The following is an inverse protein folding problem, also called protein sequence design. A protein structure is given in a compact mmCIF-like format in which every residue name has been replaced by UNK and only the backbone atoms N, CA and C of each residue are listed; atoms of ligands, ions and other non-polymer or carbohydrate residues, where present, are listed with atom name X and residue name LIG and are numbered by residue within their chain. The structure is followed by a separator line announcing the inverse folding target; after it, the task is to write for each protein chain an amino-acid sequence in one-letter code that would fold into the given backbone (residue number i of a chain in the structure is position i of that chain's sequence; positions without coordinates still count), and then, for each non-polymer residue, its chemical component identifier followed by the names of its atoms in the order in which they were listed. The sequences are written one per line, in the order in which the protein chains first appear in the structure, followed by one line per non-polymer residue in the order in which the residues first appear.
data_IF_732959866693
#
_entry.id   IF_732959866693
#
_cell.length_a   1.000
_cell.length_b   1.000
_cell.length_c   1.000
_cell.angle_alpha   90.00
_cell.angle_beta   90.00
_cell.angle_gamma   90.00
#
_symmetry.space_group_name_H-M   'P 1'
#
loop_
_entity.id
_entity.type
_entity.pdbx_description
1 polymer ?
#
# COMPACT_ATOMS: atom_id res chain seq x y z
N UNK A 1 20.39 9.13 15.07
CA UNK A 1 20.53 10.61 14.37
C UNK A 1 19.18 10.33 13.52
N UNK A 2 18.83 11.57 13.16
CA UNK A 2 17.15 11.91 12.50
C UNK A 2 17.60 11.98 11.17
N UNK A 3 16.70 10.86 10.53
CA UNK A 3 16.90 11.28 8.95
C UNK A 3 16.06 11.69 8.82
N UNK A 4 16.24 13.18 7.47
CA UNK A 4 15.98 13.94 6.61
C UNK A 4 14.44 13.18 5.92
N UNK A 5 13.75 14.19 5.73
CA UNK A 5 12.63 13.30 4.97
C UNK A 5 13.02 13.43 3.55
N UNK A 6 14.01 13.39 2.51
CA UNK A 6 14.48 13.05 1.49
C UNK A 6 15.64 11.81 1.85
N UNK A 7 16.16 11.47 3.05
CA UNK A 7 16.65 10.20 3.43
C UNK A 7 15.52 9.41 3.70
N UNK A 8 14.43 9.56 4.28
CA UNK A 8 13.24 8.77 4.67
C UNK A 8 12.68 8.68 3.37
N UNK A 9 12.27 9.10 2.80
CA UNK A 9 11.66 8.85 0.93
C UNK A 9 12.38 7.69 0.12
N UNK A 10 13.97 7.81 1.19
CA UNK A 10 14.45 6.94 -0.36
C UNK A 10 14.56 5.46 0.11
N UNK A 11 13.94 4.96 1.63
CA UNK A 11 13.57 4.09 2.51
C UNK A 11 12.14 3.61 2.54
N UNK A 12 11.34 4.01 1.45
CA UNK A 12 9.99 4.49 1.20
C UNK A 12 9.62 3.82 0.24
N UNK A 13 8.70 3.03 0.21
CA UNK A 13 7.79 1.98 -0.72
C UNK A 13 6.35 1.66 -0.86
N UNK A 14 5.96 1.42 -1.79
CA UNK A 14 4.38 1.08 -1.95
C UNK A 14 3.75 2.72 -2.41
N UNK A 15 4.35 3.56 -2.53
CA UNK A 15 4.12 4.91 -3.01
C UNK A 15 4.33 5.58 -4.52
N UNK A 16 3.19 5.81 -4.70
CA UNK A 16 3.84 6.86 -6.50
C UNK A 16 4.22 8.11 -6.47
N UNK A 17 3.31 8.54 -5.44
CA UNK A 17 4.05 9.72 -4.60
C UNK A 17 4.04 10.37 -3.02
N UNK A 18 4.52 10.94 -2.76
CA UNK A 18 4.79 11.72 -1.05
C UNK A 18 4.95 12.65 -1.05
N UNK A 19 4.21 13.76 -0.68
CA UNK A 19 4.29 14.79 -0.06
C UNK A 19 4.49 15.22 1.43
N UNK A 20 5.02 16.23 1.67
CA UNK A 20 5.10 16.77 3.34
C UNK A 20 3.73 17.95 3.40
N UNK A 21 3.17 17.32 5.00
CA UNK A 21 2.13 18.58 5.09
C UNK A 21 2.66 19.56 6.25
N UNK A 22 2.07 20.68 6.04
CA UNK A 22 2.77 22.22 6.98
C UNK A 22 3.40 21.94 7.94
N UNK A 23 3.19 20.34 8.90
CA UNK A 23 3.54 20.14 9.69
C UNK A 23 4.57 19.57 9.55
N UNK A 24 5.15 19.21 8.97
CA UNK A 24 6.56 18.52 9.00
C UNK A 24 6.39 16.75 8.88
N UNK A 25 4.84 16.16 8.44
CA UNK A 25 4.56 14.88 8.22
C UNK A 25 4.72 14.42 6.59
N UNK A 26 5.40 13.20 6.24
CA UNK A 26 5.59 12.98 4.74
C UNK A 26 3.56 12.37 5.25
N UNK A 27 3.50 12.49 4.36
CA UNK A 27 1.66 11.92 2.90
C UNK A 27 2.19 10.90 1.97
N UNK A 28 1.56 9.92 2.01
CA UNK A 28 2.09 8.75 0.87
C UNK A 28 0.80 8.30 -0.18
N UNK A 29 1.21 8.71 -1.42
CA UNK A 29 -0.33 8.53 -2.16
C UNK A 29 0.25 7.34 -3.05
N UNK A 30 -0.62 6.35 -3.46
CA UNK A 30 -0.73 5.42 -4.41
C UNK A 30 -1.35 5.53 -5.84
N UNK A 31 -2.11 6.94 -5.73
CA UNK A 31 -3.18 7.51 -7.20
C UNK A 31 -2.80 8.83 -7.70
N UNK A 32 -2.97 8.84 -8.78
CA UNK A 32 -2.70 10.34 -9.05
C UNK A 32 -3.60 11.24 -8.45
N UNK A 33 -3.33 12.72 -8.78
CA UNK A 33 -4.42 14.01 -8.25
C UNK A 33 -5.28 13.45 -9.08
N UNK A 34 -5.27 13.13 -10.39
CA UNK A 34 -6.45 13.03 -11.52
C UNK A 34 -7.21 11.93 -10.50
N UNK A 35 -7.08 10.59 -10.27
CA UNK A 35 -7.43 9.63 -9.76
C UNK A 35 -8.45 10.43 -8.30
N UNK A 36 -7.71 10.50 -7.61
CA UNK A 36 -7.74 11.23 -6.30
C UNK A 36 -9.34 12.37 -6.45
N UNK A 37 -9.17 13.26 -7.51
CA UNK A 37 -10.07 13.69 -7.75
C UNK A 37 -11.48 13.28 -8.24
N UNK A 38 -11.13 11.95 -9.01
CA UNK A 38 -12.35 11.67 -9.67
C UNK A 38 -13.21 10.59 -8.33
N UNK A 39 -12.12 10.39 -7.35
CA UNK A 39 -12.98 9.35 -6.75
C UNK A 39 -13.61 10.10 -5.58
N UNK A 40 -13.43 11.54 -5.11
CA UNK A 40 -13.46 12.72 -4.62
C UNK A 40 -15.04 13.56 -4.85
N UNK A 41 -15.42 12.99 -6.34
CA UNK A 41 -16.59 13.28 -6.83
C UNK A 41 -17.64 12.03 -7.38
N UNK A 42 -16.86 11.03 -7.27
CA UNK A 42 -17.87 9.66 -7.36
C UNK A 42 -18.14 9.14 -6.61
N UNK A 43 -17.45 8.92 -4.79
CA UNK A 43 -17.60 8.13 -4.18
C UNK A 43 -16.78 8.68 -2.59
N UNK A 44 -17.26 9.53 -2.02
CA UNK A 44 -16.41 9.35 -0.47
C UNK A 44 -16.00 8.12 -0.04
N UNK A 45 -16.63 7.45 0.13
CA UNK A 45 -16.02 5.52 0.81
C UNK A 45 -15.25 5.32 -0.26
N UNK A 46 -14.98 5.62 -1.24
CA UNK A 46 -13.53 5.44 -2.12
C UNK A 46 -12.35 5.98 -2.18
N UNK A 47 -13.08 7.56 -1.76
CA UNK A 47 -11.89 8.66 -1.80
C UNK A 47 -10.65 8.68 -0.10
N UNK A 48 -11.60 8.24 0.60
CA UNK A 48 -11.42 7.81 2.23
C UNK A 48 -10.23 6.89 1.97
N UNK A 49 -10.29 5.54 0.99
CA UNK A 49 -9.68 4.29 0.76
C UNK A 49 -8.43 4.89 0.19
N UNK A 50 -8.16 5.33 -0.88
CA UNK A 50 -7.59 5.44 -2.02
C UNK A 50 -5.98 6.38 -1.63
N UNK A 51 -6.45 6.97 -0.29
CA UNK A 51 -5.08 7.63 0.75
C UNK A 51 -4.60 6.02 1.72
N UNK A 52 -5.12 5.36 1.69
CA UNK A 52 -4.41 4.59 2.61
C UNK A 52 -3.14 3.70 2.44
N UNK A 53 -2.58 3.76 3.40
CA UNK A 53 -1.52 3.54 3.98
C UNK A 53 -0.77 1.69 3.50
N UNK A 54 -1.87 1.36 2.79
CA UNK A 54 -1.53 -0.29 1.88
C UNK A 54 -0.70 -0.79 1.07
N UNK A 55 0.13 -1.60 1.54
CA UNK A 55 1.17 -2.22 1.29
C UNK A 55 2.47 -1.19 0.89
N UNK A 56 2.52 -0.08 1.96
CA UNK A 56 3.59 0.62 1.99
C UNK A 56 4.37 0.42 3.33
N UNK A 57 5.55 0.09 2.68
CA UNK A 57 7.06 0.07 4.08
C UNK A 57 7.62 1.10 4.08
N UNK A 58 8.66 0.69 4.95
CA UNK A 58 9.64 1.45 5.36
C UNK A 58 10.78 0.35 5.10
N UNK A 59 11.88 0.18 4.35
CA UNK A 59 12.55 -0.81 3.62
C UNK A 59 14.37 -0.59 3.37
N UNK A 60 15.06 -1.06 4.32
CA UNK A 60 16.37 -0.92 4.43
C UNK A 60 17.68 -1.87 4.85
N UNK A 61 18.61 -1.69 4.74
CA UNK A 61 19.51 -2.38 5.60
C UNK A 61 20.35 -1.81 6.40
N UNK A 62 20.56 -2.03 7.57
CA UNK A 62 21.24 -1.29 8.71
C UNK A 62 22.01 -2.44 9.30
N UNK A 63 22.77 -1.52 11.02
CA UNK A 63 23.65 -2.37 11.91
C UNK A 63 22.86 -1.68 12.85
N UNK A 64 22.20 -0.83 12.99
CA UNK A 64 21.02 -0.23 14.15
C UNK A 64 20.39 -1.22 15.32
N UNK A 65 20.63 -0.64 16.46
CA UNK A 65 19.28 -1.76 17.12
C UNK A 65 18.16 -1.13 17.82
N UNK A 66 18.16 0.23 17.67
CA UNK A 66 16.97 1.09 17.28
C UNK A 66 16.26 1.98 16.40
N UNK A 67 15.31 1.72 15.94
CA UNK A 67 14.53 2.78 14.64
C UNK A 67 13.24 3.27 15.39
N UNK A 68 12.77 4.37 15.13
CA UNK A 68 12.01 4.82 16.10
C UNK A 68 11.69 5.97 14.69
N UNK A 69 9.61 6.17 14.70
CA UNK A 69 9.61 7.51 14.09
C UNK A 69 8.08 8.08 14.44
N UNK A 70 7.74 9.45 14.61
CA UNK A 70 6.88 9.47 14.48
C UNK A 70 5.46 9.53 13.93
N UNK A 71 4.46 9.40 14.33
CA UNK A 71 3.32 9.31 13.41
C UNK A 71 1.73 9.49 13.59
N UNK A 72 1.19 10.10 12.66
CA UNK A 72 -0.05 10.83 12.38
C UNK A 72 -1.41 9.68 12.07
N UNK A 73 -2.05 9.50 12.69
CA UNK A 73 -3.62 8.63 11.97
C UNK A 73 -4.23 9.61 11.46
N UNK A 74 -4.79 9.69 10.00
CA UNK A 74 -5.52 10.74 9.61
C UNK A 74 -7.02 9.90 8.99
N UNK A 75 -6.70 9.02 8.78
CA UNK A 75 -8.11 7.33 8.53
C UNK A 75 -7.75 6.32 9.05
N UNK A 76 -9.06 6.02 9.19
CA UNK A 76 -8.89 4.40 10.41
C UNK A 76 -10.30 3.59 9.14
N UNK A 77 -9.53 2.63 8.64
CA UNK A 77 -10.96 1.68 8.15
C UNK A 77 -10.61 0.07 9.28
N UNK A 78 -9.80 -0.23 9.56
CA UNK A 78 -9.80 -1.07 10.51
C UNK A 78 -8.74 -1.26 11.69
N UNK A 79 -8.71 -2.13 12.23
CA UNK A 79 -7.64 -2.03 13.57
C UNK A 79 -6.37 -3.09 12.85
N UNK A 80 -6.11 -2.76 11.72
CA UNK A 80 -4.83 -4.07 11.30
C UNK A 80 -3.56 -3.19 12.02
N UNK A 81 -2.64 -3.26 11.73
CA UNK A 81 -1.52 -3.50 12.33
C UNK A 81 0.17 -2.34 11.68
N UNK A 82 0.77 -2.04 12.72
CA UNK A 82 2.06 -1.45 12.08
C UNK A 82 3.08 -2.54 12.55
N UNK A 83 3.50 -3.68 11.78
CA UNK A 83 4.50 -4.59 11.96
C UNK A 83 6.44 -4.45 11.18
N UNK A 84 7.02 -4.59 12.06
CA UNK A 84 8.74 -4.74 11.57
C UNK A 84 9.11 -6.17 11.76
N UNK A 85 9.62 -6.67 10.20
CA UNK A 85 10.26 -7.80 10.28
C UNK A 85 11.90 -7.51 9.63
N UNK A 86 12.64 -8.55 10.71
CA UNK A 86 13.68 -8.25 10.64
C UNK A 86 14.46 -10.16 10.09
N UNK A 87 15.03 -9.33 8.77
CA UNK A 87 15.77 -10.62 8.20
C UNK A 87 14.24 -11.56 7.90
N UNK A 88 13.21 -10.99 7.93
CA UNK A 88 12.44 -11.63 6.93
C UNK A 88 11.43 -12.43 8.20
N UNK A 89 11.70 -12.26 9.70
CA UNK A 89 11.11 -12.14 10.53
C UNK A 89 10.41 -11.46 11.29
N UNK A 90 9.00 -11.40 11.67
CA UNK A 90 8.15 -10.21 12.34
C UNK A 90 8.45 -10.13 13.64
N UNK A 91 9.26 -9.13 14.29
CA UNK A 91 9.70 -9.27 15.87
C UNK A 91 8.61 -8.37 16.74
N UNK A 92 8.00 -7.36 16.15
CA UNK A 92 7.20 -6.85 16.97
C UNK A 92 6.11 -6.19 15.84
N UNK A 93 5.05 -6.26 16.74
CA UNK A 93 3.57 -5.50 16.11
C UNK A 93 3.34 -4.69 17.23
N UNK A 94 2.25 -4.06 16.41
CA UNK A 94 1.53 -2.54 17.27
C UNK A 94 0.10 -2.40 16.42
N UNK A 95 -0.61 -2.95 17.47
CA UNK A 95 -2.45 -2.62 16.71
C UNK A 95 -2.91 -1.36 16.63
N UNK A 96 -3.79 -1.15 15.82
CA UNK A 96 -4.03 0.48 15.82
C UNK A 96 -5.47 0.53 16.81
N UNK A 97 -5.89 -0.65 16.95
CA UNK A 97 -6.87 -0.08 17.95
C UNK A 97 -6.14 0.65 19.51
N UNK A 98 -4.96 0.04 19.80
CA UNK A 98 -4.08 0.31 21.10
C UNK A 98 -3.56 2.12 20.63
N UNK A 99 -3.19 1.93 19.76
CA UNK A 99 -2.69 3.60 19.28
C UNK A 99 -3.22 5.04 19.06
N UNK A 100 -2.76 6.15 20.27
CA UNK A 100 -3.30 7.50 19.73
C UNK A 100 -3.34 7.53 18.40
N UNK A 101 -4.46 8.93 18.23
CA UNK A 101 -4.38 9.42 17.09
C UNK A 101 -2.77 9.71 16.69
N UNK A 102 -2.00 10.34 17.38
CA UNK A 102 -0.69 11.05 17.01
C UNK A 102 0.24 10.13 18.24
N UNK A 103 1.66 9.72 17.83
CA UNK A 103 2.34 9.81 18.90
C UNK A 103 3.61 8.76 18.27
N UNK A 104 4.89 8.06 18.95
CA UNK A 104 5.74 7.80 18.99
C UNK A 104 5.67 5.77 18.77
N UNK A 105 6.56 5.92 17.59
CA UNK A 105 6.51 3.71 17.42
C UNK A 105 7.65 3.83 17.57
N UNK A 106 8.36 3.02 18.68
CA UNK A 106 10.00 2.57 18.66
C UNK A 106 10.13 1.24 18.52
N UNK A 107 11.28 0.66 17.88
CA UNK A 107 11.08 -0.71 17.56
C UNK A 107 12.91 -1.02 18.21
N UNK A 108 13.00 -2.21 19.15
CA UNK A 108 14.43 -2.59 19.25
C UNK A 108 14.32 -3.73 18.79
N UNK A 109 16.10 -3.83 18.27
CA UNK A 109 16.85 -4.89 16.79
C UNK A 109 17.82 -5.38 17.48
N UNK A 110 18.11 -6.72 16.80
CA UNK A 110 19.14 -6.97 17.42
C UNK A 110 20.37 -6.78 16.83
N UNK A 111 21.61 -6.71 17.21
CA UNK A 111 22.85 -6.82 16.63
C UNK A 111 23.45 -6.83 15.38
N UNK A 112 24.29 -6.26 15.05
CA UNK A 112 24.70 -6.60 13.08
C UNK A 112 24.11 -6.48 12.19
N UNK A 113 24.62 -6.83 10.97
CA UNK A 113 24.28 -6.41 9.56
C UNK A 113 22.61 -7.13 9.44
N UNK A 114 21.50 -6.70 9.19
CA UNK A 114 20.68 -7.01 8.98
C UNK A 114 19.80 -6.28 8.21
N UNK A 115 18.53 -7.03 7.26
CA UNK A 115 17.12 -6.02 6.30
C UNK A 115 16.01 -6.04 6.89
N UNK A 116 15.35 -5.09 7.62
CA UNK A 116 14.50 -4.30 8.18
C UNK A 116 13.27 -3.92 7.24
N UNK A 117 12.12 -4.38 7.62
CA UNK A 117 10.91 -3.45 6.51
C UNK A 117 9.65 -3.75 7.86
N UNK A 118 9.33 -2.40 8.00
CA UNK A 118 8.42 -1.79 8.39
C UNK A 118 7.06 -1.97 7.52
N UNK A 119 5.88 -2.76 7.80
CA UNK A 119 4.80 -2.63 7.17
C UNK A 119 4.03 -1.67 7.72
N UNK A 120 3.38 -0.74 7.21
CA UNK A 120 2.12 0.27 7.62
C UNK A 120 0.93 -0.48 7.17
N UNK A 121 -0.38 0.05 7.99
CA UNK A 121 -1.56 -0.12 8.08
C UNK A 121 -2.05 -0.59 7.03
N UNK A 122 -3.01 -1.07 6.80
CA UNK A 122 -3.50 -1.34 5.28
C UNK A 122 -4.94 -0.99 4.98
N UNK A 123 -5.33 -0.92 5.87
CA UNK A 123 -6.54 -0.25 5.93
C UNK A 123 -7.11 0.89 6.94
N UNK A 124 -5.53 1.56 6.73
CA UNK A 124 -5.56 3.16 8.12
C UNK A 124 -4.64 3.80 6.62
N UNK A 125 -5.05 5.41 7.22
CA UNK A 125 -4.28 6.39 6.46
C UNK A 125 -3.16 6.57 7.63
N UNK A 126 -1.84 6.61 7.57
CA UNK A 126 -0.45 6.89 8.77
C UNK A 126 0.69 8.02 7.80
N UNK A 127 0.36 8.96 8.36
CA UNK A 127 1.46 9.53 8.38
C UNK A 127 2.65 9.69 9.50
N UNK A 128 4.11 9.86 8.69
CA UNK A 128 4.97 9.98 9.26
C UNK A 128 6.71 11.01 9.20
N UNK A 129 6.82 11.41 10.34
CA UNK A 129 8.11 11.78 10.44
C UNK A 129 9.01 11.94 11.43
N UNK A 130 10.11 12.45 11.62
CA UNK A 130 11.24 12.35 12.71
C UNK A 130 11.53 10.65 13.00
N UNK A 131 11.95 10.45 11.61
CA UNK A 131 12.48 9.15 11.86
C UNK A 131 14.06 8.98 12.44
N UNK A 132 14.17 8.22 13.47
CA UNK A 132 15.12 7.94 14.63
C UNK A 132 16.13 7.21 14.38
N UNK A 133 17.32 6.75 14.08
CA UNK A 133 17.72 5.68 13.96
C UNK A 133 19.65 5.98 14.37
N UNK A 134 20.03 5.01 14.80
CA UNK A 134 21.42 4.96 15.73
C UNK A 134 22.10 4.11 14.59
N UNK A 135 22.35 3.87 14.16
CA UNK A 135 23.23 3.80 12.77
C UNK A 135 22.71 3.94 11.47
N UNK A 136 23.73 4.15 10.37
CA UNK A 136 23.76 4.48 8.87
C UNK A 136 22.28 3.48 8.55
N UNK A 137 21.96 3.83 7.66
CA UNK A 137 20.50 2.95 6.36
C UNK A 137 20.81 3.33 5.18
N UNK A 138 20.85 2.15 4.56
CA UNK A 138 20.59 1.69 3.26
C UNK A 138 19.88 0.81 2.63
N UNK A 139 19.03 2.15 1.20
CA UNK A 139 17.65 1.62 0.82
C UNK A 139 17.89 0.08 0.36
N UNK A 140 16.93 -0.50 0.24
CA UNK A 140 16.87 -1.65 -0.88
C UNK A 140 16.39 -1.40 -2.07
N UNK A 141 17.24 -2.15 -2.72
CA UNK A 141 17.34 -2.55 -4.72
C UNK A 141 15.96 -3.14 -4.83
N UNK A 142 14.54 -2.68 -5.18
CA UNK A 142 13.64 -3.34 -5.94
C UNK A 142 14.16 -3.93 -7.22
N UNK A 143 13.06 -4.83 -7.89
CA UNK A 143 13.26 -5.41 -8.96
C UNK A 143 11.71 -4.84 -9.82
N UNK A 144 11.17 -5.51 -10.35
CA UNK A 144 10.20 -4.86 -11.04
C UNK A 144 9.49 -3.80 -10.70
N UNK A 145 8.49 -3.19 -11.40
CA UNK A 145 7.66 -2.10 -11.25
C UNK A 145 6.33 -2.50 -11.19
N UNK A 146 6.04 -3.09 -10.37
CA UNK A 146 4.15 -3.50 -10.22
C UNK A 146 3.16 -2.64 -10.02
N UNK A 147 1.94 -2.66 -10.67
CA UNK A 147 0.58 -1.56 -10.62
C UNK A 147 -0.18 -2.87 -10.01
N UNK A 148 -0.65 -2.98 -8.98
CA UNK A 148 -1.92 -4.26 -8.94
C UNK A 148 -3.37 -3.48 -8.49
N UNK A 149 -3.85 -3.65 -8.94
CA UNK A 149 -5.68 -2.84 -9.12
C UNK A 149 -6.25 -3.72 -8.17
N UNK A 150 -7.41 -3.53 -7.90
CA UNK A 150 -8.14 -4.56 -7.34
C UNK A 150 -9.06 -3.66 -6.28
N UNK A 151 -9.61 -4.59 -5.36
CA UNK A 151 -10.79 -4.82 -4.57
C UNK A 151 -10.62 -4.60 -3.06
N UNK A 152 -11.23 -4.59 -1.95
CA UNK A 152 -11.17 -5.38 -0.59
C UNK A 152 -9.95 -5.94 -0.73
N UNK A 153 -9.67 -6.97 -0.98
CA UNK A 153 -8.60 -7.93 -0.92
C UNK A 153 -7.67 -7.63 -0.71
N UNK A 154 -7.60 -6.90 -2.22
CA UNK A 154 -5.93 -6.68 -2.68
C UNK A 154 -5.74 -5.27 -1.92
N UNK A 155 -6.72 -4.39 -1.34
CA UNK A 155 -6.50 -3.58 -0.13
C UNK A 155 -5.99 -4.03 1.36
N UNK A 156 -6.20 -5.27 0.92
CA UNK A 156 -5.90 -6.16 2.27
C UNK A 156 -6.82 -5.99 3.64
N UNK A 157 -7.76 -5.93 3.26
CA UNK A 157 -9.15 -5.81 4.47
C UNK A 157 -9.10 -7.49 4.80
N UNK A 158 -9.30 -7.62 6.09
CA UNK A 158 -9.47 -8.98 6.73
C UNK A 158 -8.14 -9.59 7.81
N UNK A 159 -7.58 -9.92 7.56
CA UNK A 159 -6.39 -10.90 7.94
C UNK A 159 -5.97 -9.79 9.29
N UNK A 160 -6.15 -8.45 9.29
CA UNK A 160 -6.04 -7.68 10.58
C UNK A 160 -4.36 -7.54 10.92
N UNK A 161 -3.34 -8.45 9.68
CA UNK A 161 -1.80 -8.14 9.41
C UNK A 161 -1.38 -7.98 8.68
N UNK A 162 -0.84 -6.15 8.42
CA UNK A 162 -0.37 -5.77 7.43
C UNK A 162 0.61 -6.65 6.53
N UNK A 163 1.40 -6.73 7.57
CA UNK A 163 2.57 -7.65 7.24
C UNK A 163 1.92 -9.06 5.76
N UNK A 164 1.11 -9.54 6.54
CA UNK A 164 -0.12 -10.87 6.13
C UNK A 164 -0.44 -10.76 5.15
N UNK A 165 -1.20 -9.61 4.20
CA UNK A 165 -2.05 -9.05 3.39
C UNK A 165 -1.11 -10.31 2.08
N UNK A 166 -1.99 -10.53 1.26
CA UNK A 166 -1.32 -11.37 -0.50
C UNK A 166 -0.54 -10.43 -0.98
N UNK A 167 -0.44 -9.19 -1.19
CA UNK A 167 0.29 -8.57 -2.14
C UNK A 167 1.13 -8.24 -1.02
N UNK A 168 1.28 -8.20 0.43
CA UNK A 168 2.87 -8.11 1.06
C UNK A 168 3.61 -9.00 1.06
N UNK A 169 2.73 -10.21 1.30
CA UNK A 169 3.78 -11.64 0.89
C UNK A 169 4.06 -11.92 -0.14
N UNK A 170 3.52 -11.01 -1.21
CA UNK A 170 4.11 -11.26 -2.50
C UNK A 170 5.32 -10.49 -2.83
N UNK A 171 5.30 -9.00 -2.87
CA UNK A 171 6.15 -8.16 -2.26
C UNK A 171 7.64 -8.85 -2.02
N UNK A 172 7.52 -9.52 -0.59
CA UNK A 172 8.47 -9.97 0.06
C UNK A 172 9.23 -11.28 -0.66
N UNK A 173 7.96 -12.24 -1.13
CA UNK A 173 8.61 -13.37 -2.15
C UNK A 173 9.59 -13.08 -3.61
N UNK A 174 8.99 -11.95 -4.29
CA UNK A 174 9.15 -11.68 -5.09
C UNK A 174 10.27 -10.29 -5.78
N UNK A 175 10.37 -9.50 -4.71
CA UNK A 175 11.10 -8.13 -4.33
C UNK A 175 10.45 -7.55 -5.35
N UNK A 176 9.50 -6.93 -5.83
CA UNK A 176 8.63 -6.50 -6.20
C UNK A 176 8.37 -4.96 -5.97
N UNK A 177 8.45 -4.06 -6.63
CA UNK A 177 8.38 -2.38 -6.29
C UNK A 177 7.02 -2.41 -6.38
N UNK A 178 5.87 -2.40 -5.35
CA UNK A 178 4.52 -2.43 -5.82
C UNK A 178 3.70 -1.18 -5.51
N UNK A 179 3.04 -0.63 -6.60
CA UNK A 179 1.69 1.08 -6.42
C UNK A 179 0.13 -0.28 -6.56
N UNK A 180 -0.22 -0.50 -4.90
CA UNK A 180 -1.44 -1.14 -4.43
C UNK A 180 -2.59 -0.12 -4.76
N UNK A 181 -3.11 -0.21 -5.35
CA UNK A 181 -4.65 0.56 -6.05
C UNK A 181 -5.45 -0.51 -5.89
N UNK A 182 -5.76 -1.04 -4.64
CA UNK A 182 -6.50 -1.78 -3.78
C UNK A 182 -7.28 -0.81 -3.32
N UNK A 183 -9.13 -0.92 -3.33
CA UNK A 183 -10.09 0.17 -2.79
C UNK A 183 -11.42 -1.11 -2.70
N UNK A 184 -11.48 -0.98 -1.20
CA UNK A 184 -13.03 -1.55 -0.55
C UNK A 184 -13.70 -1.28 -1.63
N UNK A 185 -14.84 -2.40 -2.09
CA UNK A 185 -15.96 -2.62 -2.54
C UNK A 185 -15.81 -1.94 -3.95
N UNK A 186 -13.98 -1.92 -4.52
CA UNK A 186 -13.91 -1.35 -5.89
C UNK A 186 -14.28 -2.10 -6.79
N UNK A 187 -15.02 -1.78 -7.92
CA UNK A 187 -15.34 -2.10 -9.31
C UNK A 187 -14.47 -2.27 -10.62
N UNK A 188 -14.66 -2.62 -11.72
CA UNK A 188 -14.35 -2.42 -13.38
C UNK A 188 -14.69 -1.01 -13.33
N UNK A 189 -14.05 -0.14 -12.91
CA UNK A 189 -14.36 1.33 -13.59
C UNK A 189 -13.21 2.01 -14.70
N UNK A 190 -13.39 2.19 -15.80
CA UNK A 190 -12.60 2.67 -16.85
C UNK A 190 -12.21 4.06 -16.52
N UNK A 191 -12.54 5.02 -15.59
CA UNK A 191 -12.55 6.30 -15.25
C UNK A 191 -11.47 6.50 -14.79
N UNK A 192 -11.00 5.73 -13.68
CA UNK A 192 -9.76 5.49 -12.87
C UNK A 192 -8.66 5.14 -14.11
N UNK A 193 -8.99 4.47 -15.14
CA UNK A 193 -7.77 4.12 -15.85
C UNK A 193 -6.77 5.47 -16.29
N UNK A 194 -5.85 6.22 -16.23
CA UNK A 194 -5.07 7.20 -16.84
C UNK A 194 -3.51 6.80 -16.39
N UNK A 195 -2.79 7.58 -17.19
CA UNK A 195 -1.18 7.78 -17.62
C UNK A 195 -0.73 8.43 -15.83
N UNK A 196 0.05 7.53 -15.27
CA UNK A 196 0.55 7.89 -13.86
C UNK A 196 2.18 8.64 -14.83
N UNK A 197 1.96 9.91 -14.19
CA UNK A 197 3.14 10.70 -14.70
C UNK A 197 4.23 10.31 -14.03
N UNK A 198 5.97 10.01 -14.66
CA UNK A 198 6.78 9.72 -13.83
C UNK A 198 6.80 7.97 -13.47
N UNK A 199 6.15 7.49 -14.05
CA UNK A 199 5.57 5.83 -13.18
C UNK A 199 4.83 5.15 -14.72
N UNK A 200 5.70 4.20 -15.13
CA UNK A 200 5.84 2.86 -16.05
C UNK A 200 5.73 1.69 -15.16
N UNK A 201 4.79 0.88 -15.35
CA UNK A 201 4.95 -0.09 -14.22
C UNK A 201 5.43 -1.09 -15.87
N UNK A 202 6.02 -1.75 -15.19
CA UNK A 202 6.88 -3.00 -15.94
C UNK A 202 5.82 -4.73 -15.78
N UNK A 203 4.81 -4.28 -15.40
CA UNK A 203 3.48 -5.42 -14.96
C UNK A 203 2.40 -4.93 -14.49
N UNK A 204 1.27 -5.38 -14.65
CA UNK A 204 -0.05 -5.54 -14.10
C UNK A 204 -0.54 -6.62 -14.05
N UNK A 205 -1.03 -6.41 -12.41
CA UNK A 205 -1.64 -7.26 -12.19
C UNK A 205 -3.47 -6.39 -11.76
N UNK A 206 -4.51 -7.43 -12.09
CA UNK A 206 -5.53 -6.70 -11.67
C UNK A 206 -6.36 -7.62 -11.37
N UNK A 207 -7.05 -7.66 -10.06
CA UNK A 207 -7.70 -8.55 -8.99
C UNK A 207 -8.95 -8.06 -8.75
N UNK A 208 -9.65 -7.74 -9.55
CA UNK A 208 -11.44 -6.89 -9.35
C UNK A 208 -12.16 -8.02 -9.76
N UNK A 209 -13.42 -8.18 -9.40
CA UNK A 209 -14.73 -8.47 -10.17
C UNK A 209 -15.43 -9.54 -8.80
N UNK A 210 -15.14 -9.18 -7.64
CA UNK A 210 -15.94 -9.45 -6.61
C UNK A 210 -17.37 -8.74 -6.52
N UNK A 211 -16.88 -7.31 -6.42
CA UNK A 211 -18.43 -6.64 -6.23
C UNK A 211 -18.72 -6.25 -8.03
N UNK A 212 -18.39 -6.99 -8.80
CA UNK A 212 -19.30 -7.40 -10.05
C UNK A 212 -19.80 -8.42 -9.92
N UNK A 213 -19.84 -9.39 -8.95
CA UNK A 213 -20.55 -10.74 -9.23
C UNK A 213 -22.33 -10.37 -8.82
N UNK A 214 -22.70 -11.17 -10.60
CA UNK A 214 -24.30 -10.66 -10.35
C UNK A 214 -24.76 -9.50 -11.46
N UNK A 215 -23.87 -8.80 -11.93
CA UNK A 215 -23.95 -8.15 -13.27
C UNK A 215 -24.44 -8.75 -14.20
N UNK A 216 -25.95 -8.30 -15.02
CA UNK A 216 -26.32 -8.76 -16.52
C UNK A 216 -25.24 -9.32 -17.31
N UNK A 217 -24.63 -7.87 -17.30
CA UNK A 217 -23.66 -7.42 -18.39
C UNK A 217 -21.82 -7.87 -18.58
N UNK A 218 -21.74 -7.68 -19.49
CA UNK A 218 -19.85 -7.73 -19.27
C UNK A 218 -19.52 -6.64 -19.82
N UNK A 219 -20.13 -5.46 -19.96
CA UNK A 219 -19.85 -4.21 -21.06
C UNK A 219 -18.24 -3.23 -20.02
N UNK A 220 -19.01 -3.26 -18.65
CA UNK A 220 -18.49 -1.92 -17.87
C UNK A 220 -16.58 -2.86 -17.73
N UNK A 221 -16.75 -4.45 -17.82
CA UNK A 221 -15.35 -4.71 -18.02
C UNK A 221 -14.35 -5.29 -19.54
N UNK A 222 -15.21 -5.04 -20.11
CA UNK A 222 -14.94 -4.86 -21.71
C UNK A 222 -14.63 -3.22 -21.93
N UNK A 223 -15.09 -2.48 -21.90
CA UNK A 223 -14.68 -1.08 -21.49
C UNK A 223 -13.12 -0.18 -20.78
N UNK A 224 -13.12 -1.55 -19.17
CA UNK A 224 -12.03 -1.51 -18.93
C UNK A 224 -11.07 -1.73 -19.34
N UNK A 225 -10.87 -2.69 -19.82
CA UNK A 225 -9.85 -3.69 -20.64
C UNK A 225 -9.24 -2.69 -21.62
N UNK A 226 -10.56 -2.61 -22.57
CA UNK A 226 -10.17 -1.72 -23.79
C UNK A 226 -9.32 -0.49 -23.63
N UNK A 227 -9.90 0.41 -22.26
CA UNK A 227 -9.19 1.50 -21.69
C UNK A 227 -7.66 1.31 -21.18
N UNK A 228 -7.57 -0.17 -20.71
CA UNK A 228 -6.72 -0.37 -19.76
C UNK A 228 -5.63 -0.43 -21.24
N UNK A 229 -5.83 -1.15 -22.42
CA UNK A 229 -4.76 -1.18 -22.99
C UNK A 229 -4.59 0.17 -23.94
N UNK A 230 -5.72 0.96 -23.73
CA UNK A 230 -5.11 2.66 -24.52
C UNK A 230 -4.41 3.42 -23.74
N UNK A 231 -4.23 3.09 -22.09
CA UNK A 231 -3.14 3.60 -21.44
C UNK A 231 -1.90 3.07 -20.95
N UNK A 232 -2.04 1.59 -21.31
CA UNK A 232 -0.98 1.11 -21.16
C UNK A 232 -0.36 0.07 -22.11
N UNK A 233 -1.08 -0.04 -23.43
CA UNK A 233 -0.23 -0.65 -24.61
C UNK A 233 -0.18 -2.09 -24.09
N UNK A 234 0.40 -2.69 -24.45
CA UNK A 234 1.04 -3.85 -24.68
C UNK A 234 1.74 -4.85 -23.34
N UNK A 235 2.14 -3.92 -22.39
CA UNK A 235 2.14 -4.01 -21.13
C UNK A 235 1.43 -5.52 -20.69
N UNK A 236 2.46 -6.85 -19.65
CA UNK A 236 2.09 -7.98 -19.08
C UNK A 236 1.17 -7.31 -18.47
N UNK A 237 0.09 -8.09 -18.57
CA UNK A 237 -1.05 -8.22 -17.38
C UNK A 237 -1.45 -9.27 -17.01
N UNK A 238 -1.26 -9.64 -15.61
CA UNK A 238 -2.47 -10.70 -14.94
C UNK A 238 -3.18 -10.56 -14.51
N UNK A 239 -4.38 -10.61 -14.98
CA UNK A 239 -5.72 -10.73 -14.37
C UNK A 239 -5.86 -12.21 -13.47
N UNK A 240 -6.53 -11.99 -11.97
CA UNK A 240 -6.65 -12.99 -11.38
C UNK A 240 -8.58 -13.11 -10.89
N UNK A 241 -9.06 -13.73 -11.51
CA UNK A 241 -10.45 -13.13 -11.36
C UNK A 241 -10.77 -13.73 -10.03
N UNK A 242 -12.12 -13.41 -9.46
CA UNK A 242 -12.56 -13.67 -8.29
C UNK A 242 -12.28 -14.57 -7.73
N UNK A 243 -11.68 -14.94 -6.38
CA UNK A 243 -12.21 -16.03 -5.58
C UNK A 243 -13.86 -16.52 -5.04
N UNK A 244 -13.81 -17.81 -4.90
CA UNK A 244 -15.15 -18.13 -4.47
C UNK A 244 -15.37 -17.39 -3.62
N UNK A 245 -16.78 -16.63 -3.96
CA UNK A 245 -17.23 -16.40 -2.52
C UNK A 245 -18.86 -17.07 -1.94
N UNK A 246 -18.11 -16.98 -0.11
CA UNK A 246 -18.60 -17.78 0.87
C UNK A 246 -20.07 -17.18 1.22
N UNK A 247 -20.59 -15.88 0.40
CA UNK A 247 -21.39 -15.00 1.23
C UNK A 247 -23.23 -15.47 0.87
N UNK A 248 -22.79 -16.52 0.19
CA UNK A 248 -24.47 -17.04 -0.31
C UNK A 248 -24.94 -18.43 0.18
N UNK A 249 -24.05 -18.58 1.31
CA UNK A 249 -24.20 -20.13 2.07
C UNK A 249 -24.89 -19.94 3.47
N UNK A 250 -25.38 -18.41 3.73
CA UNK A 250 -25.76 -18.18 4.95
C UNK A 250 -27.46 -17.56 4.61
N UNK A 251 -28.06 -18.03 3.62
CA UNK A 251 -29.83 -17.93 3.20
C UNK A 251 -30.61 -18.98 3.76
#
# INVERSE_FOLDING_TARGET
MILSNEQLKKIYYGALSICETEDGYLQSFQYTQQQMQYFKESSEFWYDRCKASSSKTLEFSTRATQFSFEYKIIWLGSEDTIEIAVDGLITKIYYMKDLQKEGKISFEMPDGEKKVIVYLPADATILIRNCEINADVFPVKKKEKVLWMGDSITQGFGPLRSAHTYVSVANRLLNYDIINQGIGGYIYDKNVLVSMEGYSPDKIIISLGTNQYGTESMKDIEEYYERLSEVYGDRPVLCITPIWRGIHLMG
#
